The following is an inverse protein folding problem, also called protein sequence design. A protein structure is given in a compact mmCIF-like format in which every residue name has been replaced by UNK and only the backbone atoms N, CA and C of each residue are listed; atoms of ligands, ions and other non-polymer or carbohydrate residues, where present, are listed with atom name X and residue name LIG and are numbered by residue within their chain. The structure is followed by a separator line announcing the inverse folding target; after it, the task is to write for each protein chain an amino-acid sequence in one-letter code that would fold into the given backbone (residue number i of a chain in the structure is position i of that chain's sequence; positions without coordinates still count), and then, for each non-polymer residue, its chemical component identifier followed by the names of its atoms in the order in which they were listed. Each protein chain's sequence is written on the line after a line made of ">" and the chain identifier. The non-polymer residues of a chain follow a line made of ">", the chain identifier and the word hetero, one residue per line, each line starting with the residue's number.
data_IF_882841956535
#
_entry.id   IF_882841956535
#
_cell.length_a   1.000
_cell.length_b   1.000
_cell.length_c   1.000
_cell.angle_alpha   90.00
_cell.angle_beta   90.00
_cell.angle_gamma   90.00
#
_symmetry.space_group_name_H-M   'P 1'
#
loop_
_entity.id
_entity.type
_entity.pdbx_description
1 polymer ?
#
# COMPACT_ATOMS: atom_id res chain seq x y z
N UNK A 1 11.40 10.67 -28.15
CA UNK A 1 11.40 8.94 -28.44
C UNK A 1 10.45 8.66 -29.67
N UNK A 2 11.08 8.35 -30.90
CA UNK A 2 10.02 7.72 -31.66
C UNK A 2 8.95 6.83 -31.82
N UNK A 3 8.20 7.20 -32.36
CA UNK A 3 7.07 5.93 -32.22
C UNK A 3 7.61 4.52 -32.58
N UNK A 4 7.81 4.72 -33.92
CA UNK A 4 8.88 3.62 -34.60
C UNK A 4 9.46 2.82 -33.64
N UNK A 5 10.24 3.20 -32.33
CA UNK A 5 11.42 2.74 -31.79
C UNK A 5 11.01 2.90 -30.35
N UNK A 6 9.88 2.48 -30.39
CA UNK A 6 9.14 2.49 -28.92
C UNK A 6 7.89 1.64 -28.90
N UNK A 7 7.84 -0.15 -28.79
CA UNK A 7 7.07 -1.01 -27.72
C UNK A 7 5.92 -0.32 -26.89
N UNK A 8 4.85 -0.08 -27.85
CA UNK A 8 3.48 0.41 -27.83
C UNK A 8 2.58 -0.43 -28.45
N UNK A 9 2.28 -1.77 -27.79
CA UNK A 9 1.43 -2.39 -28.27
C UNK A 9 -0.31 -1.99 -28.31
N UNK A 10 -1.00 -0.99 -29.03
CA UNK A 10 -2.31 -0.72 -28.53
C UNK A 10 -3.35 -1.65 -29.40
N UNK A 11 -4.32 -1.80 -28.54
CA UNK A 11 -5.32 -2.83 -28.85
C UNK A 11 -6.99 -2.54 -29.08
N UNK A 12 -7.37 -2.37 -30.72
CA UNK A 12 -8.51 -2.55 -31.10
C UNK A 12 -9.45 -2.49 -30.27
N UNK A 13 -9.74 -4.34 -29.94
CA UNK A 13 -10.88 -4.70 -28.83
C UNK A 13 -10.12 -4.83 -27.23
N UNK A 14 -11.57 -4.90 -26.13
CA UNK A 14 -10.87 -4.94 -25.17
C UNK A 14 -11.35 -6.27 -24.39
N UNK A 15 -10.64 -7.03 -24.02
CA UNK A 15 -10.76 -8.34 -23.26
C UNK A 15 -12.10 -8.01 -22.70
N UNK A 16 -12.90 -9.20 -22.62
CA UNK A 16 -14.43 -9.28 -21.82
C UNK A 16 -14.38 -8.86 -20.49
N UNK A 17 -13.29 -9.86 -19.89
CA UNK A 17 -12.47 -9.09 -18.44
C UNK A 17 -12.43 -8.37 -18.01
N UNK A 18 -12.56 -7.13 -18.86
CA UNK A 18 -12.53 -5.94 -18.58
C UNK A 18 -13.31 -4.96 -17.83
N UNK A 19 -13.73 -4.95 -16.59
CA UNK A 19 -14.95 -4.53 -16.41
C UNK A 19 -15.18 -3.17 -16.33
N UNK A 20 -13.94 -2.19 -15.60
CA UNK A 20 -13.49 -0.73 -15.05
C UNK A 20 -13.02 -0.17 -16.37
N UNK A 21 -13.52 1.17 -16.28
CA UNK A 21 -12.89 1.90 -17.43
C UNK A 21 -11.38 2.12 -17.40
N UNK A 22 -10.90 2.50 -16.48
CA UNK A 22 -9.42 2.42 -16.26
C UNK A 22 -8.73 1.22 -16.46
N UNK A 23 -8.57 -0.37 -16.02
CA UNK A 23 -8.43 -1.12 -16.77
C UNK A 23 -8.51 -1.37 -18.12
N UNK A 24 -9.78 -1.10 -18.55
CA UNK A 24 -10.07 -1.42 -20.19
C UNK A 24 -9.39 -0.69 -20.84
N UNK A 25 -8.92 1.11 -20.64
CA UNK A 25 -8.17 1.92 -21.61
C UNK A 25 -6.51 1.93 -20.93
N UNK A 26 -6.44 1.03 -20.25
CA UNK A 26 -4.72 0.71 -20.00
C UNK A 26 -4.59 -0.49 -20.72
N UNK A 27 -5.61 -1.74 -21.05
CA UNK A 27 -4.87 -2.37 -21.66
C UNK A 27 -5.03 -2.02 -22.95
N UNK A 28 -5.87 -1.07 -23.47
CA UNK A 28 -6.05 -0.69 -24.79
C UNK A 28 -4.72 0.67 -25.55
N UNK A 29 -4.57 1.49 -24.42
CA UNK A 29 -3.28 2.14 -24.59
C UNK A 29 -2.31 1.38 -24.53
N UNK A 30 -1.78 0.16 -24.65
CA UNK A 30 -0.63 -0.65 -24.48
C UNK A 30 0.12 -0.26 -23.03
N UNK A 31 -0.45 0.16 -21.87
CA UNK A 31 0.22 0.78 -20.62
C UNK A 31 0.18 -0.85 -19.93
N UNK A 32 -0.58 -1.37 -19.78
CA UNK A 32 -0.26 -2.72 -19.33
C UNK A 32 -0.65 -4.09 -19.82
N UNK A 33 -0.20 -5.24 -19.68
CA UNK A 33 -0.67 -6.57 -20.14
C UNK A 33 -0.78 -7.64 -18.97
N UNK A 34 -2.05 -8.46 -18.52
CA UNK A 34 -1.90 -9.22 -18.07
C UNK A 34 -1.04 -10.83 -18.05
N UNK A 35 -0.17 -10.90 -16.81
CA UNK A 35 0.38 -12.12 -17.15
C UNK A 35 -0.47 -13.68 -16.49
N UNK A 36 -1.19 -12.99 -15.16
CA UNK A 36 -2.15 -13.80 -14.56
C UNK A 36 -2.76 -13.37 -14.28
N UNK A 37 -3.97 -14.03 -13.45
CA UNK A 37 -5.04 -13.17 -12.66
C UNK A 37 -4.20 -12.37 -11.10
N UNK A 38 -4.42 -11.49 -11.18
CA UNK A 38 -4.00 -10.12 -9.75
C UNK A 38 -2.25 -10.12 -10.61
N UNK A 39 -1.79 -10.40 -11.73
CA UNK A 39 -0.12 -10.27 -11.90
C UNK A 39 0.03 -9.40 -13.59
N UNK A 40 0.44 -8.17 -13.26
CA UNK A 40 0.31 -7.48 -14.91
C UNK A 40 1.66 -6.80 -15.25
N UNK A 41 1.98 -7.14 -16.23
CA UNK A 41 3.53 -6.35 -16.58
C UNK A 41 2.85 -4.96 -17.11
N UNK A 42 3.99 -3.89 -16.65
CA UNK A 42 4.08 -2.89 -16.78
C UNK A 42 4.08 -2.60 -18.25
N UNK A 43 3.90 -2.32 -19.45
CA UNK A 43 4.18 -2.27 -20.41
C UNK A 43 5.50 -0.67 -20.55
N UNK A 44 6.73 0.01 -21.85
CA UNK A 44 7.02 0.92 -21.88
C UNK A 44 6.30 2.26 -21.11
N UNK A 45 5.17 2.64 -21.77
CA UNK A 45 4.54 3.74 -21.07
C UNK A 45 4.10 3.68 -19.79
N UNK A 46 3.25 2.57 -19.38
CA UNK A 46 2.66 2.33 -18.07
C UNK A 46 4.04 2.63 -17.34
N UNK A 47 5.37 1.94 -17.40
CA UNK A 47 6.04 2.31 -16.35
C UNK A 47 7.14 3.62 -16.17
N UNK A 48 6.43 4.57 -17.28
CA UNK A 48 7.40 5.62 -17.11
C UNK A 48 5.91 6.13 -16.66
N UNK A 49 4.65 5.85 -15.92
CA UNK A 49 3.62 6.64 -15.65
C UNK A 49 4.18 6.04 -14.02
N UNK A 50 4.33 5.05 -13.64
CA UNK A 50 4.73 4.52 -12.33
C UNK A 50 6.07 5.42 -12.03
N UNK A 51 7.30 5.50 -12.41
CA UNK A 51 8.02 6.07 -12.46
C UNK A 51 8.02 7.41 -11.86
N UNK A 52 6.87 7.94 -12.71
CA UNK A 52 6.33 9.67 -12.15
C UNK A 52 6.01 9.66 -11.13
N UNK A 53 5.22 8.54 -11.18
CA UNK A 53 4.08 8.53 -9.36
C UNK A 53 5.08 8.26 -8.21
N UNK A 54 5.84 7.36 -8.46
CA UNK A 54 7.14 6.83 -7.53
C UNK A 54 8.26 8.00 -7.12
N UNK A 55 8.42 9.00 -8.09
CA UNK A 55 9.71 10.16 -7.97
C UNK A 55 8.61 11.55 -7.20
N UNK A 56 7.51 11.82 -7.38
CA UNK A 56 6.58 12.49 -6.64
C UNK A 56 6.38 11.95 -5.20
N UNK A 57 5.82 10.63 -5.51
CA UNK A 57 6.30 10.14 -3.96
C UNK A 57 7.64 10.38 -2.93
N UNK A 58 9.08 9.91 -3.75
CA UNK A 58 9.80 9.91 -3.32
C UNK A 58 10.50 11.47 -2.63
N UNK A 59 9.98 12.65 -3.38
CA UNK A 59 10.34 13.97 -3.11
C UNK A 59 9.44 14.32 -1.70
N UNK A 60 8.07 13.77 -1.87
CA UNK A 60 7.46 14.52 -0.94
C UNK A 60 7.89 13.66 0.86
N UNK A 61 8.20 12.51 0.72
CA UNK A 61 8.18 11.87 1.85
C UNK A 61 9.69 11.98 2.06
N UNK A 62 10.94 12.27 1.31
CA UNK A 62 11.74 12.97 1.59
C UNK A 62 12.11 14.47 2.37
N UNK A 63 10.68 15.08 1.69
CA UNK A 63 10.34 16.31 2.28
C UNK A 63 9.88 16.28 3.73
N UNK A 64 9.16 15.35 3.67
CA UNK A 64 8.64 14.98 5.17
C UNK A 64 9.61 14.29 6.51
N UNK A 65 11.23 14.43 5.72
CA UNK A 65 12.18 13.51 6.47
C UNK A 65 11.92 12.46 6.85
N UNK A 66 11.37 11.58 6.30
CA UNK A 66 11.50 10.33 6.05
C UNK A 66 12.86 10.00 5.06
N UNK A 67 13.31 8.58 5.45
CA UNK A 67 14.48 8.24 4.71
C UNK A 67 14.15 6.68 3.88
N UNK A 68 15.06 7.10 2.53
CA UNK A 68 14.39 5.50 1.82
C UNK A 68 15.27 4.48 2.16
N UNK A 69 14.82 3.30 2.17
CA UNK A 69 15.56 2.04 2.69
C UNK A 69 15.54 1.08 1.26
N UNK A 70 15.50 -0.22 1.49
CA UNK A 70 14.73 -1.16 0.46
C UNK A 70 14.99 -2.91 1.08
N UNK A 71 13.54 -3.34 1.66
CA UNK A 71 13.59 -4.27 2.32
C UNK A 71 13.63 -5.82 1.27
N UNK A 72 14.05 -6.83 1.69
CA UNK A 72 13.65 -7.99 1.07
C UNK A 72 11.76 -8.23 0.82
N UNK A 73 11.74 -8.53 -0.67
CA UNK A 73 10.22 -9.51 -0.61
C UNK A 73 10.01 -10.81 0.21
N UNK A 74 11.44 -11.03 -0.11
CA UNK A 74 11.54 -12.47 1.03
C UNK A 74 11.85 -12.46 1.94
N UNK A 75 11.01 -12.86 2.69
CA UNK A 75 10.99 -13.01 4.64
C UNK A 75 10.88 -14.11 5.17
N UNK A 76 11.73 -14.59 5.84
CA UNK A 76 11.29 -15.61 6.98
C UNK A 76 9.83 -15.52 7.38
N UNK A 77 9.61 -16.97 7.76
CA UNK A 77 7.77 -17.00 8.05
C UNK A 77 8.12 -16.84 9.76
N UNK A 78 9.18 -17.00 10.48
CA UNK A 78 9.36 -17.20 11.91
C UNK A 78 8.88 -15.64 12.17
N UNK A 79 9.23 -14.35 11.25
CA UNK A 79 9.22 -13.10 11.54
C UNK A 79 7.59 -12.71 12.01
N UNK A 80 6.48 -13.34 11.39
CA UNK A 80 5.06 -13.41 11.31
C UNK A 80 4.38 -14.58 11.88
N UNK A 81 5.57 -15.39 12.97
CA UNK A 81 5.23 -16.46 13.92
C UNK A 81 4.97 -15.76 15.30
N UNK A 82 5.99 -14.51 15.30
CA UNK A 82 6.19 -14.04 16.63
C UNK A 82 5.37 -13.03 16.97
N UNK A 83 4.94 -12.53 16.12
CA UNK A 83 3.74 -11.77 15.84
C UNK A 83 2.66 -12.09 15.76
N UNK A 84 2.23 -13.42 15.27
CA UNK A 84 0.44 -13.65 15.34
C UNK A 84 0.39 -13.96 14.12
N UNK A 85 0.86 -12.84 13.11
CA UNK A 85 0.32 -12.05 12.04
C UNK A 85 0.37 -13.50 11.27
N UNK A 86 1.55 -14.52 11.14
CA UNK A 86 1.03 -15.43 10.03
C UNK A 86 -0.65 -16.19 10.21
N UNK A 87 -1.45 -16.64 11.04
CA UNK A 87 -2.29 -17.08 11.70
C UNK A 87 -3.41 -15.80 11.16
N UNK A 88 -3.38 -14.50 11.56
CA UNK A 88 -3.97 -13.12 11.05
C UNK A 88 -4.25 -13.26 10.03
N UNK A 89 -2.95 -12.85 9.10
CA UNK A 89 -3.19 -13.55 7.46
C UNK A 89 -3.59 -14.52 7.36
N UNK A 90 -4.22 -15.40 7.61
CA UNK A 90 -3.96 -16.55 6.90
C UNK A 90 -3.89 -16.87 5.36
N UNK A 91 -4.79 -17.41 4.69
CA UNK A 91 -4.42 -17.33 3.11
C UNK A 91 -3.52 -16.42 2.22
N UNK A 92 -4.19 -14.88 2.79
CA UNK A 92 -3.53 -14.03 2.40
C UNK A 92 -2.07 -13.82 2.24
N UNK A 93 -1.63 -14.34 2.96
CA UNK A 93 0.18 -14.35 3.31
C UNK A 93 0.06 -15.88 2.03
N UNK A 94 0.92 -15.40 1.16
CA UNK A 94 2.04 -16.55 0.56
C UNK A 94 2.90 -16.61 1.03
N UNK A 95 2.86 -18.24 1.41
CA UNK A 95 3.79 -19.02 2.58
C UNK A 95 4.06 -20.13 1.56
N UNK A 96 5.41 -20.57 1.80
CA UNK A 96 6.35 -21.83 1.04
C UNK A 96 7.40 -22.15 1.53
N UNK A 97 7.27 -23.36 1.36
CA UNK A 97 8.88 -23.93 1.64
C UNK A 97 9.99 -23.99 0.45
N UNK A 98 10.57 -24.49 1.07
CA UNK A 98 11.90 -24.37 -0.10
C UNK A 98 12.94 -25.01 1.16
N UNK A 99 14.15 -26.20 -0.23
CA UNK A 99 15.32 -26.93 0.60
C UNK A 99 16.30 -25.67 0.22
N UNK A 100 17.14 -26.15 1.01
CA UNK A 100 18.87 -25.63 0.97
C UNK A 100 19.55 -26.75 1.46
N UNK A 101 20.08 -27.33 0.47
CA UNK A 101 20.95 -28.69 0.78
C UNK A 101 20.02 -29.24 2.54
N UNK A 102 20.20 -30.02 2.57
CA UNK A 102 19.59 -31.09 3.70
C UNK A 102 18.31 -30.14 4.82
N UNK A 103 18.64 -28.47 4.74
CA UNK A 103 18.05 -27.50 5.35
C UNK A 103 16.47 -26.84 4.97
N UNK A 104 15.56 -27.53 6.12
CA UNK A 104 14.25 -26.92 5.41
C UNK A 104 14.10 -25.77 5.51
N UNK A 105 13.21 -24.92 4.99
CA UNK A 105 13.44 -23.55 5.01
C UNK A 105 11.75 -22.82 4.63
N UNK A 106 11.36 -22.33 5.75
CA UNK A 106 9.97 -21.40 5.44
C UNK A 106 9.84 -20.43 5.40
N UNK A 107 9.11 -19.83 3.93
CA UNK A 107 9.19 -18.29 4.06
C UNK A 107 8.09 -18.17 3.55
N UNK A 108 8.15 -16.42 3.50
CA UNK A 108 6.95 -15.41 3.00
C UNK A 108 7.11 -14.83 1.90
N UNK A 109 6.41 -14.05 1.29
CA UNK A 109 6.27 -12.96 0.46
C UNK A 109 5.22 -12.14 1.20
N UNK A 110 6.38 -11.02 1.12
CA UNK A 110 5.98 -9.53 2.22
C UNK A 110 4.57 -9.17 1.69
N UNK A 111 3.40 -8.99 2.66
CA UNK A 111 2.31 -8.74 2.09
C UNK A 111 2.69 -6.93 2.56
N UNK A 112 3.51 -6.52 3.41
CA UNK A 112 3.98 -5.76 4.44
C UNK A 112 5.13 -5.99 4.73
N UNK A 113 5.62 -5.02 5.89
CA UNK A 113 7.08 -5.25 6.03
C UNK A 113 7.19 -4.90 8.24
N UNK A 114 6.07 -4.64 8.29
CA UNK A 114 6.08 -4.18 9.90
C UNK A 114 7.32 -4.97 10.72
N UNK A 115 6.98 -6.36 10.58
CA UNK A 115 7.87 -7.26 11.27
C UNK A 115 9.93 -7.29 10.92
N UNK A 116 9.74 -7.11 9.68
CA UNK A 116 11.19 -6.57 9.13
C UNK A 116 12.08 -5.50 9.58
N UNK A 117 11.14 -4.76 9.61
CA UNK A 117 11.51 -2.96 9.57
C UNK A 117 11.95 -3.08 11.25
N UNK A 118 10.71 -3.63 11.89
CA UNK A 118 10.72 -3.63 13.57
C UNK A 118 12.35 -4.37 14.36
N UNK A 119 12.64 -5.59 13.66
CA UNK A 119 13.64 -6.65 13.47
C UNK A 119 15.03 -5.87 13.42
N UNK A 120 15.10 -4.76 11.99
CA UNK A 120 16.34 -3.91 11.70
C UNK A 120 16.37 -3.01 12.94
N UNK A 121 15.21 -2.42 13.48
CA UNK A 121 15.38 -1.54 14.09
C UNK A 121 15.75 -1.46 15.33
N UNK A 122 15.51 -2.66 15.61
CA UNK A 122 16.06 -3.50 17.35
C UNK A 122 17.33 -3.82 17.34
N UNK A 123 17.46 -4.18 15.87
CA UNK A 123 19.32 -4.43 15.50
C UNK A 123 20.41 -3.21 15.70
N UNK A 124 19.62 -2.36 15.01
CA UNK A 124 20.64 -0.92 14.54
C UNK A 124 19.98 0.21 15.67
N UNK A 125 18.87 0.65 16.05
CA UNK A 125 18.94 1.29 17.17
C UNK A 125 19.30 0.90 18.36
N UNK A 126 20.11 1.91 19.30
CA UNK A 126 20.18 1.36 20.60
C UNK A 126 20.49 2.16 21.46
N UNK A 127 20.09 3.92 21.60
CA UNK A 127 19.57 4.90 22.03
C UNK A 127 18.84 5.70 22.02
N UNK A 128 17.93 6.79 22.73
CA UNK A 128 16.89 7.05 22.36
C UNK A 128 17.43 8.34 21.30
N UNK A 129 18.55 8.85 21.67
CA UNK A 129 19.01 9.97 20.63
C UNK A 129 19.14 10.05 18.74
N UNK A 130 18.70 8.28 18.73
CA UNK A 130 18.52 8.34 17.19
C UNK A 130 17.15 8.48 16.53
N UNK A 131 16.25 8.69 17.75
CA UNK A 131 14.79 8.84 17.40
C UNK A 131 14.20 10.45 17.90
N UNK A 132 12.97 10.85 16.80
CA UNK A 132 12.45 10.24 15.98
C UNK A 132 13.33 9.74 15.13
N UNK A 133 12.64 8.32 14.26
CA UNK A 133 13.25 8.02 12.71
C UNK A 133 11.90 7.58 12.33
N UNK A 134 12.16 7.93 10.82
CA UNK A 134 11.17 7.42 9.86
C UNK A 134 11.32 7.06 8.46
N UNK A 135 11.26 5.62 8.34
CA UNK A 135 11.65 5.02 6.83
C UNK A 135 10.49 4.61 6.28
N UNK A 136 11.09 4.84 5.47
CA UNK A 136 10.41 4.17 3.80
C UNK A 136 11.07 3.27 2.84
N UNK A 137 10.07 2.53 1.59
CA UNK A 137 10.30 2.02 0.77
C UNK A 137 9.32 2.04 0.01
N UNK A 138 9.86 1.81 -1.61
CA UNK A 138 9.06 1.57 -2.63
C UNK A 138 8.72 0.30 -3.30
N UNK A 139 8.33 -0.87 -3.36
CA UNK A 139 8.93 -2.24 -3.35
C UNK A 139 7.44 -2.76 -3.74
N UNK A 140 7.71 -3.65 -4.49
CA UNK A 140 6.58 -4.94 -4.63
C UNK A 140 6.26 -5.99 -3.77
N UNK A 141 4.72 -5.64 -3.63
CA UNK A 141 4.08 -6.57 -2.01
C UNK A 141 3.65 -7.43 -2.85
N UNK A 142 3.10 -8.56 -2.11
CA UNK A 142 2.32 -9.65 -2.40
C UNK A 142 1.33 -10.22 -1.33
N UNK A 143 0.12 -10.49 -2.03
CA UNK A 143 -0.32 -11.29 -1.21
C UNK A 143 -1.43 -11.49 -2.09
N UNK A 144 -2.07 -13.11 -1.26
CA UNK A 144 -3.05 -13.58 -2.15
C UNK A 144 -4.64 -13.56 -2.00
N UNK A 145 -5.03 -12.25 -3.16
CA UNK A 145 -6.09 -11.92 -3.40
C UNK A 145 -6.78 -12.91 -3.91
N UNK A 146 -8.09 -13.96 -2.89
CA UNK A 146 -9.18 -14.37 -3.58
C UNK A 146 -9.47 -13.95 -4.99
N UNK A 147 -9.52 -12.96 -4.98
CA UNK A 147 -10.82 -12.43 -6.27
C UNK A 147 -9.79 -11.29 -7.28
N UNK A 148 -8.78 -11.19 -7.71
CA UNK A 148 -8.00 -10.20 -8.43
C UNK A 148 -9.13 -9.57 -9.51
N UNK A 149 -9.39 -8.44 -9.73
CA UNK A 149 -10.24 -7.76 -10.34
C UNK A 149 -9.65 -6.65 -10.49
N UNK A 150 -10.50 -5.58 -11.50
CA UNK A 150 -10.37 -4.42 -12.13
C UNK A 150 -9.01 -4.13 -12.36
N UNK A 151 -8.42 -4.76 -12.75
CA UNK A 151 -7.07 -4.21 -13.17
C UNK A 151 -5.81 -4.51 -11.99
N UNK A 152 -5.37 -2.80 -12.55
CA UNK A 152 -3.66 -2.83 -11.58
C UNK A 152 -4.74 -2.23 -9.79
N UNK A 153 -6.08 -1.95 -9.56
CA UNK A 153 -6.44 -1.57 -8.76
C UNK A 153 -6.81 -2.59 -7.38
N UNK A 154 -7.53 -4.10 -7.70
CA UNK A 154 -6.53 -5.49 -6.91
C UNK A 154 -6.25 -6.24 -7.72
N UNK A 155 -4.92 -6.37 -7.12
CA UNK A 155 -3.85 -7.47 -7.86
C UNK A 155 -3.75 -8.08 -6.24
N UNK A 156 -2.70 -9.11 -6.85
CA UNK A 156 -1.99 -10.55 -5.67
C UNK A 156 -0.43 -10.06 -6.18
N UNK A 157 -0.16 -9.16 -6.87
CA UNK A 157 0.97 -8.50 -6.85
C UNK A 157 1.36 -7.15 -7.36
N UNK A 158 1.39 -6.23 -6.48
CA UNK A 158 1.42 -4.51 -6.53
C UNK A 158 2.42 -3.63 -5.89
N UNK A 159 2.75 -2.82 -6.40
CA UNK A 159 3.74 -1.96 -6.06
C UNK A 159 2.83 -0.99 -4.83
N UNK A 160 3.91 -0.84 -3.67
CA UNK A 160 3.40 0.00 -2.79
C UNK A 160 4.55 0.83 -1.77
N UNK A 161 4.68 2.22 -1.58
CA UNK A 161 5.23 2.80 -0.30
C UNK A 161 4.60 2.29 0.93
N UNK A 162 5.65 1.59 1.67
CA UNK A 162 5.33 1.82 2.89
C UNK A 162 6.01 2.67 4.14
N UNK A 163 5.64 3.00 5.04
CA UNK A 163 6.82 4.28 5.93
C UNK A 163 6.50 3.57 7.04
N UNK A 164 7.31 3.87 8.37
CA UNK A 164 7.09 2.95 9.12
C UNK A 164 7.91 4.21 10.14
N UNK A 165 7.39 4.57 11.26
CA UNK A 165 8.64 5.37 12.54
C UNK A 165 8.08 5.00 13.37
N UNK A 166 9.64 5.40 13.86
CA UNK A 166 9.99 4.80 15.60
C UNK A 166 10.20 6.24 16.27
N UNK A 167 9.81 6.09 17.70
CA UNK A 167 9.26 7.53 18.19
C UNK A 167 9.41 6.78 20.03
N UNK A 168 9.88 7.99 20.74
CA UNK A 168 10.28 8.00 22.34
C UNK A 168 8.86 8.03 22.90
N UNK A 169 8.32 8.98 22.00
CA UNK A 169 6.77 9.20 23.00
C UNK A 169 5.35 9.64 21.71
N UNK A 170 4.38 9.37 22.40
CA UNK A 170 3.14 9.60 21.33
C UNK A 170 2.65 10.77 20.88
N UNK A 171 3.43 11.92 21.59
CA UNK A 171 3.11 13.48 21.20
C UNK A 171 4.41 13.35 19.73
N UNK A 172 5.90 12.83 19.85
CA UNK A 172 6.32 12.91 18.60
C UNK A 172 5.59 12.10 17.76
N UNK A 173 5.22 10.69 18.21
CA UNK A 173 4.37 9.60 16.76
C UNK A 173 2.98 10.96 16.02
N UNK A 174 2.25 11.48 17.10
CA UNK A 174 1.50 12.46 16.57
C UNK A 174 1.95 13.52 15.31
N UNK A 175 3.01 14.11 15.92
CA UNK A 175 3.99 15.16 14.92
C UNK A 175 4.31 14.54 13.39
N UNK A 176 4.56 13.19 13.82
CA UNK A 176 5.06 12.59 12.77
C UNK A 176 3.82 11.72 11.62
N UNK A 177 2.71 11.55 12.31
CA UNK A 177 1.36 11.35 12.10
C UNK A 177 1.18 12.14 11.21
N UNK A 178 1.11 13.96 11.81
CA UNK A 178 0.74 15.22 11.07
C UNK A 178 1.44 15.29 9.85
N UNK A 179 2.85 15.05 9.99
CA UNK A 179 4.22 15.30 8.70
C UNK A 179 3.72 14.18 7.48
N UNK A 180 3.41 12.69 7.51
CA UNK A 180 2.95 12.38 6.77
C UNK A 180 1.51 12.28 5.98
N UNK A 181 0.60 13.03 6.90
CA UNK A 181 -0.72 13.31 6.69
C UNK A 181 -1.17 14.05 4.95
N UNK A 182 -0.01 15.55 5.99
CA UNK A 182 0.32 16.20 5.11
C UNK A 182 1.41 15.99 3.86
N UNK A 183 2.21 15.53 3.47
CA UNK A 183 2.57 14.36 2.81
C UNK A 183 2.08 13.57 1.98
N UNK A 184 1.05 13.49 2.31
CA UNK A 184 -0.10 12.40 1.38
C UNK A 184 -0.47 13.38 0.50
N UNK A 185 -1.28 14.21 1.30
CA UNK A 185 -1.79 15.07 0.57
C UNK A 185 -1.19 15.78 -0.59
N UNK A 186 -0.21 16.12 -0.48
CA UNK A 186 0.89 16.83 -1.48
C UNK A 186 0.70 15.67 -2.54
N UNK A 187 1.48 14.72 -2.35
CA UNK A 187 1.28 13.44 -3.09
C UNK A 187 -0.03 13.42 -3.88
N UNK A 188 -0.78 13.41 -3.72
CA UNK A 188 -1.83 13.35 -4.11
C UNK A 188 -2.53 14.54 -5.18
N UNK A 189 -2.21 15.65 -4.70
CA UNK A 189 -2.66 17.23 -5.35
C UNK A 189 -1.54 17.33 -6.67
N UNK A 190 -0.57 16.56 -5.99
CA UNK A 190 0.54 16.64 -7.30
C UNK A 190 0.71 15.35 -8.43
N UNK A 191 -0.13 14.70 -8.23
CA UNK A 191 -0.54 13.51 -8.94
C UNK A 191 -1.93 14.01 -9.96
N UNK A 192 -2.61 15.43 -9.41
CA UNK A 192 -3.81 15.48 -10.06
C UNK A 192 -4.93 14.65 -9.39
N UNK A 193 -4.90 14.31 -8.55
CA UNK A 193 -6.47 13.93 -8.12
C UNK A 193 -7.12 14.43 -7.00
N UNK A 194 -8.58 14.39 -7.40
CA UNK A 194 -9.75 14.55 -6.65
C UNK A 194 -9.39 13.67 -5.40
N UNK A 195 -8.83 13.47 -3.94
CA UNK A 195 -9.09 12.69 -2.67
C UNK A 195 -9.48 13.32 -1.72
N UNK A 196 -10.07 12.75 -0.91
CA UNK A 196 -10.97 12.87 0.59
C UNK A 196 -10.52 11.86 1.53
N UNK A 197 -9.39 12.60 2.20
CA UNK A 197 -8.87 11.56 4.03
C UNK A 197 -9.95 11.70 4.51
N UNK A 198 -10.53 10.37 5.01
CA UNK A 198 -11.42 9.94 5.65
C UNK A 198 -10.63 8.78 6.70
N UNK A 199 -11.79 9.16 8.12
CA UNK A 199 -11.90 8.40 9.63
C UNK A 199 -11.45 6.62 8.90
N UNK A 200 -10.58 5.70 9.57
CA UNK A 200 -11.17 4.22 9.19
C UNK A 200 -10.68 3.28 10.49
N UNK A 201 -11.00 2.13 9.69
CA UNK A 201 -10.29 1.16 10.85
C UNK A 201 -9.10 0.88 10.59
N UNK A 202 -8.13 0.65 11.82
CA UNK A 202 -6.70 -0.20 11.71
C UNK A 202 -6.09 -1.61 11.24
N UNK A 203 -7.50 -2.10 11.07
CA UNK A 203 -7.61 -3.60 10.55
C UNK A 203 -6.49 -4.96 11.20
N UNK A 204 -6.41 -5.66 10.35
CA UNK A 204 -5.60 -6.75 10.79
C UNK A 204 -3.96 -6.48 11.09
N UNK A 205 -3.54 -5.03 10.92
CA UNK A 205 -2.28 -4.36 11.27
C UNK A 205 -2.46 -3.63 12.62
N UNK A 206 -3.46 -3.45 13.08
CA UNK A 206 -3.99 -2.99 14.54
C UNK A 206 -3.17 -1.45 14.50
N UNK A 207 -3.84 -0.43 15.58
CA UNK A 207 -3.73 0.70 15.61
C UNK A 207 -4.57 1.61 16.69
N UNK A 208 -4.37 2.58 17.23
CA UNK A 208 -5.77 3.49 17.34
C UNK A 208 -6.29 4.53 16.70
N UNK A 209 -5.49 5.26 15.64
CA UNK A 209 -5.43 6.28 14.78
C UNK A 209 -5.16 5.99 13.34
N UNK A 210 -6.59 5.97 12.83
CA UNK A 210 -6.52 5.49 11.26
C UNK A 210 -7.02 6.68 10.07
N UNK A 211 -6.44 6.67 9.12
CA UNK A 211 -6.48 7.75 7.96
C UNK A 211 -6.54 7.10 6.61
N UNK A 212 -7.87 6.97 5.83
CA UNK A 212 -7.48 6.67 4.28
C UNK A 212 -7.88 7.67 3.49
N UNK A 213 -6.94 7.58 2.55
CA UNK A 213 -7.17 8.76 1.47
C UNK A 213 -7.26 8.46 0.49
N UNK A 214 -9.17 8.61 0.13
CA UNK A 214 -9.81 8.07 -0.83
C UNK A 214 -9.67 8.83 -1.99
N UNK A 215 -10.13 8.37 -3.08
CA UNK A 215 -10.45 9.01 -4.84
C UNK A 215 -11.57 8.83 -5.03
N UNK A 216 -12.91 9.67 -4.98
CA UNK A 216 -13.89 8.90 -5.21
C UNK A 216 -13.86 8.96 -6.47
N UNK A 217 -14.55 7.58 -6.79
CA UNK A 217 -14.95 7.23 -8.00
C UNK A 217 -16.36 6.44 -8.03
N UNK A 218 -17.68 6.55 -8.97
CA UNK A 218 -18.49 5.65 -8.88
C UNK A 218 -17.95 4.00 -8.88
N UNK A 219 -17.09 3.75 -9.63
CA UNK A 219 -17.05 2.35 -9.32
C UNK A 219 -15.58 2.14 -7.87
N UNK A 220 -15.81 2.95 -6.99
CA UNK A 220 -14.84 2.49 -5.79
C UNK A 220 -15.30 1.38 -5.29
N UNK A 221 -14.56 0.25 -4.40
CA UNK A 221 -14.82 -0.44 -3.52
C UNK A 221 -15.83 -0.62 -1.94
N UNK A 222 -14.86 1.19 -1.76
CA UNK A 222 -14.98 1.33 -0.25
C UNK A 222 -16.55 2.23 -0.74
N UNK A 223 -17.40 2.27 0.98
CA UNK A 223 -18.45 3.31 0.50
C UNK A 223 -17.65 4.20 1.76
N UNK A 224 -17.98 5.60 1.66
CA UNK A 224 -17.76 6.71 2.65
C UNK A 224 -18.65 7.59 2.65
N UNK A 225 -18.92 7.50 4.37
CA UNK A 225 -19.85 8.52 5.35
C UNK A 225 -19.08 10.17 4.88
N UNK A 226 -19.95 11.24 4.60
CA UNK A 226 -19.27 12.41 4.35
C UNK A 226 -20.64 13.09 5.10
N UNK A 227 -20.49 14.04 6.48
CA UNK A 227 -21.32 15.48 7.12
C UNK A 227 -21.13 16.55 5.87
N UNK A 228 -22.35 16.97 5.25
CA UNK A 228 -21.96 18.23 4.53
C UNK A 228 -21.91 19.22 5.56
N UNK A 229 -22.19 19.25 6.55
CA UNK A 229 -22.54 20.29 7.76
C UNK A 229 -21.12 20.80 8.31
N UNK A 230 -20.66 19.72 9.31
CA UNK A 230 -19.34 19.72 9.70
C UNK A 230 -18.05 18.99 9.12
N UNK A 231 -18.10 18.49 8.08
CA UNK A 231 -17.13 18.07 7.28
C UNK A 231 -16.72 16.82 7.77
N UNK A 232 -17.10 15.89 8.80
CA UNK A 232 -17.23 14.83 8.85
C UNK A 232 -16.75 13.80 7.44
N UNK A 233 -15.75 13.29 7.34
CA UNK A 233 -15.51 12.06 6.92
C UNK A 233 -15.32 10.47 7.49
N UNK A 234 -15.78 9.85 6.98
CA UNK A 234 -15.44 8.15 7.90
C UNK A 234 -15.84 7.22 6.90
N UNK A 235 -14.86 5.90 6.51
CA UNK A 235 -14.98 4.61 6.39
C UNK A 235 -16.56 4.13 6.80
N UNK A 236 -17.33 3.66 6.34
CA UNK A 236 -18.78 3.16 6.44
C UNK A 236 -18.64 2.19 7.83
N UNK A 237 -17.26 1.74 7.51
CA UNK A 237 -17.03 0.24 8.33
C UNK A 237 -16.71 1.11 9.87
N UNK A 238 -15.63 2.48 10.68
CA UNK A 238 -15.16 3.36 11.33
C UNK A 238 -16.61 4.24 11.99
N UNK A 239 -17.55 5.02 11.07
CA UNK A 239 -18.41 5.64 10.59
C UNK A 239 -19.26 5.50 12.13
N UNK A 240 -19.33 6.53 12.98
CA UNK A 240 -19.97 6.64 14.57
C UNK A 240 -21.40 6.39 13.61
N UNK A 241 -22.29 5.75 14.53
CA UNK A 241 -23.92 5.40 14.69
C UNK A 241 -24.12 6.01 16.31
N UNK A 242 -24.63 7.32 15.67
CA UNK A 242 -25.18 8.10 17.12
C UNK A 242 -25.37 7.11 18.34
N UNK A 243 -26.04 5.36 18.11
CA UNK A 243 -26.26 4.87 19.55
C UNK A 243 -24.94 4.33 20.31
N UNK A 244 -24.99 5.28 21.45
CA UNK A 244 -24.39 4.97 22.90
C UNK A 244 -25.05 3.82 23.13
N UNK A 245 -24.55 2.31 23.20
CA UNK A 245 -24.61 1.61 23.97
C UNK A 245 -24.80 1.75 25.38
N UNK A 246 -25.63 2.47 26.29
CA UNK A 246 -26.42 2.30 27.30
C UNK A 246 -26.24 0.57 27.59
N UNK A 247 -25.09 0.06 27.62
CA UNK A 247 -25.12 -1.11 28.27
C UNK A 247 -24.56 -0.72 30.13
N UNK A 248 -25.14 -0.95 31.10
CA UNK A 248 -24.82 -1.49 32.28
C UNK A 248 -24.38 -2.55 32.65
#
# INVERSE_FOLDING_TARGET
>A
MRWSQTFIPTMKEVPADAEVPSHRLMLRAGLIRQLMAGSYTYMPLGYRVVRKVTEIVREEMDRAGAVELFMPALQPIDLFERTGRKDAFGNVLFSFQAKRGDRKLHFALGPTHEEVITDLVAHEIKTYKQLPITLYQIQTKFRNEERPRFGVLRTSEFLMKDAYSFSTSLEQLDEIYQRMYRAYCRIFARCGLTYLPVEAESGPIGGDASHEFMAPAGNGEDTIVRCAGCGYAANLERAETGRTSTAV
#
